data_IF_757868131551
#
_entry.id   IF_757868131551
#
_cell.length_a   1.000
_cell.length_b   1.000
_cell.length_c   1.000
_cell.angle_alpha   90.00
_cell.angle_beta   90.00
_cell.angle_gamma   90.00
#
_symmetry.space_group_name_H-M   'P 1'
#
loop_
_entity.id
_entity.type
_entity.pdbx_description
1 polymer ?
#
# COMPACT_ATOMS: atom_id res chain seq x y z
N UNK A 1 21.61 10.54 -9.20
CA UNK A 1 20.97 9.85 -10.07
C UNK A 1 20.63 11.60 -10.79
N UNK A 2 20.07 11.25 -11.80
CA UNK A 2 18.63 12.65 -12.51
C UNK A 2 17.91 12.66 -11.89
N UNK A 3 17.24 13.71 -11.90
CA UNK A 3 15.63 13.83 -11.14
C UNK A 3 14.55 13.08 -11.94
N UNK A 4 14.64 12.99 -13.07
CA UNK A 4 13.80 11.85 -13.91
C UNK A 4 14.06 11.03 -13.42
N UNK A 5 15.23 9.97 -13.62
CA UNK A 5 15.05 8.88 -13.25
C UNK A 5 15.14 8.79 -12.36
N UNK A 6 14.84 9.13 -11.30
CA UNK A 6 14.74 8.89 -9.57
C UNK A 6 13.28 8.90 -9.57
N UNK A 7 12.51 9.91 -9.72
CA UNK A 7 10.99 9.45 -10.13
C UNK A 7 10.73 8.10 -10.71
N UNK A 8 11.00 7.77 -11.94
CA UNK A 8 10.63 6.52 -12.50
C UNK A 8 11.40 5.58 -11.63
N UNK A 9 12.60 5.73 -10.75
CA UNK A 9 12.97 4.45 -9.95
C UNK A 9 11.75 4.20 -8.84
N UNK A 10 11.54 5.37 -7.95
CA UNK A 10 11.04 5.45 -7.17
C UNK A 10 8.97 4.61 -7.50
N UNK A 11 8.56 5.12 -8.36
CA UNK A 11 7.43 4.63 -8.99
C UNK A 11 7.85 3.33 -9.16
N UNK A 12 8.47 2.70 -9.48
CA UNK A 12 8.71 1.64 -9.78
C UNK A 12 8.55 0.65 -8.39
N UNK A 13 9.41 1.40 -7.40
CA UNK A 13 9.61 0.49 -6.29
C UNK A 13 8.61 0.55 -5.72
N UNK A 14 7.74 1.72 -5.43
CA UNK A 14 6.55 1.93 -4.53
C UNK A 14 4.79 0.51 -5.61
N UNK A 15 5.14 0.90 -6.72
CA UNK A 15 4.46 -0.07 -7.68
C UNK A 15 4.91 -2.24 -7.33
N UNK A 16 5.55 -2.52 -7.30
CA UNK A 16 6.46 -3.65 -7.13
C UNK A 16 6.00 -3.70 -5.91
N UNK A 17 6.67 -2.78 -4.28
CA UNK A 17 6.15 -3.48 -3.08
C UNK A 17 4.77 -3.81 -2.81
N UNK A 18 3.34 -2.81 -3.49
CA UNK A 18 2.39 -3.45 -2.56
C UNK A 18 1.83 -2.55 -1.35
N UNK A 19 2.89 -2.27 -0.46
CA UNK A 19 3.06 -1.65 0.55
C UNK A 19 3.71 -0.54 0.72
N UNK A 20 3.71 0.35 1.99
CA UNK A 20 4.53 0.83 2.87
C UNK A 20 5.71 0.90 2.34
N UNK A 21 6.45 1.51 1.79
CA UNK A 21 8.67 1.67 1.89
C UNK A 21 8.73 2.56 2.76
N UNK A 22 9.84 2.75 3.69
CA UNK A 22 10.11 3.62 4.29
C UNK A 22 11.06 4.59 3.37
N UNK A 23 11.49 5.66 3.73
CA UNK A 23 12.21 6.73 3.19
C UNK A 23 13.61 6.37 3.03
N UNK A 24 13.78 6.06 4.25
CA UNK A 24 15.38 4.92 4.69
C UNK A 24 15.14 4.12 3.77
N UNK A 25 14.35 3.12 3.66
CA UNK A 25 14.45 2.29 2.15
C UNK A 25 14.78 2.56 0.98
N UNK A 26 14.29 3.40 0.58
CA UNK A 26 14.17 4.27 -0.59
C UNK A 26 15.78 4.61 -0.78
N UNK A 27 16.24 5.41 0.35
CA UNK A 27 17.68 5.93 0.02
C UNK A 27 18.29 5.13 -0.08
N UNK A 28 18.79 3.96 0.66
CA UNK A 28 19.56 3.06 0.44
C UNK A 28 19.64 2.28 -0.90
N UNK A 29 18.42 2.13 -1.24
CA UNK A 29 18.53 1.61 -2.83
C UNK A 29 18.67 2.30 -3.59
N UNK A 30 18.15 3.59 -3.68
CA UNK A 30 19.12 4.48 -4.83
C UNK A 30 20.04 5.51 -4.79
N UNK A 31 20.83 5.32 -3.27
CA UNK A 31 22.06 6.20 -2.77
C UNK A 31 21.70 7.51 -2.76
N UNK A 32 20.62 8.10 -2.61
CA UNK A 32 19.47 9.43 -2.55
C UNK A 32 19.29 9.77 -1.31
N UNK A 33 20.25 11.45 -1.23
CA UNK A 33 19.50 11.78 0.26
C UNK A 33 17.61 11.82 0.79
N UNK A 34 17.23 11.49 2.05
CA UNK A 34 16.13 11.17 2.23
C UNK A 34 15.48 12.70 1.75
N UNK A 35 15.97 13.60 2.29
CA UNK A 35 15.67 15.01 1.41
C UNK A 35 14.47 14.75 0.10
N UNK A 36 15.48 14.47 -0.63
CA UNK A 36 15.81 14.45 -2.25
C UNK A 36 14.21 13.70 -2.38
N UNK A 37 14.68 12.62 -1.81
CA UNK A 37 13.24 11.51 -2.09
C UNK A 37 12.09 12.24 -1.39
N UNK A 38 12.04 13.21 -0.21
CA UNK A 38 10.65 13.45 0.05
C UNK A 38 10.25 14.15 -0.97
N UNK A 39 11.32 15.22 -1.46
CA UNK A 39 10.90 16.50 -2.89
C UNK A 39 10.21 15.27 -4.24
N UNK A 40 11.01 14.62 -4.33
CA UNK A 40 10.85 14.12 -5.67
C UNK A 40 9.34 13.37 -5.55
N UNK A 41 8.62 12.52 -4.22
CA UNK A 41 7.63 11.81 -3.69
C UNK A 41 6.50 12.73 -4.32
N UNK A 42 7.10 13.81 -3.43
CA UNK A 42 5.94 14.91 -3.22
C UNK A 42 5.54 15.56 -4.77
N UNK A 43 6.72 15.97 -5.52
CA UNK A 43 6.17 16.39 -6.96
C UNK A 43 5.93 15.24 -7.61
N UNK A 44 5.83 13.84 -7.51
CA UNK A 44 5.12 12.74 -8.30
C UNK A 44 3.52 12.35 -7.75
N UNK A 45 3.26 12.93 -6.63
CA UNK A 45 1.87 13.00 -5.69
C UNK A 45 1.37 14.32 -6.33
N UNK A 46 1.68 15.65 -6.81
CA UNK A 46 1.32 16.69 -7.42
C UNK A 46 1.12 16.02 -9.14
N UNK A 47 1.85 15.37 -9.97
CA UNK A 47 1.94 15.13 -11.04
C UNK A 47 0.86 13.96 -11.26
N UNK A 48 0.63 12.80 -10.03
CA UNK A 48 -0.66 12.08 -10.23
C UNK A 48 -2.17 12.52 -9.47
N UNK A 49 -2.22 13.75 -9.29
CA UNK A 49 -3.37 14.02 -8.44
C UNK A 49 -4.63 14.37 -9.24
N UNK A 50 -4.10 14.94 -10.52
CA UNK A 50 -5.71 15.30 -11.38
C UNK A 50 -5.93 14.22 -12.29
N UNK A 51 -4.51 13.40 -13.32
CA UNK A 51 -5.13 12.52 -14.14
C UNK A 51 -5.26 11.02 -14.02
N UNK A 52 -4.97 10.58 -12.80
CA UNK A 52 -4.83 9.09 -12.52
C UNK A 52 -5.80 8.70 -11.30
N UNK A 53 -5.95 7.15 -11.77
CA UNK A 53 -6.83 6.76 -10.77
C UNK A 53 -6.47 6.28 -9.50
N UNK A 54 -4.79 6.52 -9.59
CA UNK A 54 -4.37 6.21 -8.34
C UNK A 54 -2.96 6.85 -8.17
N UNK A 55 -2.95 6.95 -6.53
CA UNK A 55 -2.21 8.32 -5.71
C UNK A 55 -1.11 7.90 -4.96
N UNK A 56 -0.46 8.31 -4.65
CA UNK A 56 0.79 7.96 -3.42
C UNK A 56 0.38 8.38 -2.02
N UNK A 57 0.24 7.41 -1.31
CA UNK A 57 0.19 8.27 0.01
C UNK A 57 0.87 7.91 1.64
N UNK A 58 0.92 8.50 2.43
CA UNK A 58 2.21 8.02 3.28
C UNK A 58 1.35 7.45 4.20
N UNK A 59 1.59 6.07 4.82
CA UNK A 59 1.10 5.48 5.74
C UNK A 59 2.55 5.27 6.67
N UNK A 60 2.44 5.08 7.87
CA UNK A 60 3.35 4.60 8.90
C UNK A 60 4.86 5.02 8.71
N UNK A 61 4.77 6.25 8.14
CA UNK A 61 5.95 6.88 7.67
C UNK A 61 7.03 6.07 6.69
N UNK A 62 6.17 5.19 5.70
CA UNK A 62 6.32 5.18 4.63
C UNK A 62 5.41 5.43 3.28
N UNK A 63 5.80 5.19 2.40
CA UNK A 63 5.12 5.65 0.96
C UNK A 63 4.57 4.27 0.28
N UNK A 64 3.13 4.55 -0.11
CA UNK A 64 2.47 3.21 -1.22
C UNK A 64 2.02 4.04 -2.20
N UNK A 65 1.05 3.09 -3.35
CA UNK A 65 0.60 3.81 -4.27
C UNK A 65 -0.92 3.05 -3.83
N UNK A 66 -1.47 3.87 -3.92
CA UNK A 66 -3.40 3.32 -3.51
C UNK A 66 -4.19 3.73 -4.84
N UNK A 67 -5.11 3.19 -4.67
CA UNK A 67 -6.80 3.65 -5.81
C UNK A 67 -7.26 4.62 -5.30
N UNK A 68 -7.70 5.54 -5.99
CA UNK A 68 -8.74 6.12 -5.46
C UNK A 68 -9.71 5.99 -5.19
N UNK A 69 -11.06 6.46 -4.20
CA UNK A 69 -11.97 5.82 -3.69
C UNK A 69 -12.81 5.83 -4.56
N UNK A 70 -12.93 6.74 -5.79
CA UNK A 70 -13.93 6.49 -6.43
C UNK A 70 -14.25 5.43 -7.43
N UNK A 71 -13.01 4.69 -7.40
CA UNK A 71 -12.67 3.68 -8.65
C UNK A 71 -13.02 1.98 -7.29
N UNK A 72 -13.99 2.31 -6.35
CA UNK A 72 -13.63 1.83 -5.72
C UNK A 72 -14.90 0.52 -5.46
N UNK A 73 -15.85 1.08 -6.58
CA UNK A 73 -17.18 0.30 -7.00
C UNK A 73 -16.59 -0.66 -8.37
N UNK A 74 -15.58 -0.29 -8.80
CA UNK A 74 -14.88 -1.19 -9.73
C UNK A 74 -13.90 -2.26 -9.61
N UNK A 75 -13.43 -1.53 -8.80
CA UNK A 75 -12.17 -2.40 -8.07
C UNK A 75 -12.88 -3.72 -7.26
N UNK A 76 -14.14 -3.05 -6.34
CA UNK A 76 -14.80 -4.44 -5.67
C UNK A 76 -15.63 -5.58 -6.46
N UNK A 77 -15.36 -5.26 -7.93
CA UNK A 77 -16.10 -6.61 -9.12
C UNK A 77 -15.25 -6.87 -9.19
N UNK A 78 -13.86 -6.51 -9.57
CA UNK A 78 -12.65 -7.76 -9.68
C UNK A 78 -12.14 -8.02 -8.94
N UNK A 79 -12.16 -7.86 -7.21
CA UNK A 79 -11.83 -8.58 -5.96
C UNK A 79 -13.11 -8.12 -5.29
N UNK A 80 -13.94 -8.94 -5.41
CA UNK A 80 -15.17 -9.16 -4.45
C UNK A 80 -14.91 -9.12 -3.08
N UNK A 81 -15.06 -8.11 -1.98
CA UNK A 81 -15.22 -8.33 -1.23
C UNK A 81 -15.94 -9.45 -0.51
N UNK A 82 -15.09 -10.32 -0.20
CA UNK A 82 -15.76 -10.94 0.77
C UNK A 82 -15.93 -10.79 2.00
N UNK A 83 -15.90 -9.81 2.52
CA UNK A 83 -15.63 -9.31 3.98
C UNK A 83 -15.09 -10.10 5.30
N UNK A 84 -14.16 -9.36 6.09
CA UNK A 84 -13.86 -10.52 7.16
C UNK A 84 -15.26 -11.25 7.97
N UNK A 85 -15.49 -12.17 7.68
CA UNK A 85 -17.07 -13.04 8.41
C UNK A 85 -16.52 -13.09 9.66
N UNK A 86 -17.00 -11.75 10.39
CA UNK A 86 -17.55 -11.86 11.97
C UNK A 86 -17.98 -12.78 12.57
N UNK A 87 -17.47 -13.80 12.74
CA UNK A 87 -17.60 -15.11 13.78
C UNK A 87 -18.33 -14.50 15.27
N UNK A 88 -19.28 -14.72 14.80
CA UNK A 88 -20.39 -14.77 15.98
C UNK A 88 -19.93 -15.20 17.47
N UNK A 89 -20.17 -13.96 18.97
CA UNK A 89 -19.43 -14.96 19.94
C UNK A 89 -18.91 -16.35 20.12
N UNK A 90 -20.46 -16.72 19.36
CA UNK A 90 -20.79 -18.16 19.97
C UNK A 90 -19.80 -18.77 18.31
N UNK A 91 -19.78 -18.35 17.60
CA UNK A 91 -18.74 -19.31 16.16
C UNK A 91 -17.34 -19.03 16.85
N UNK A 92 -17.24 -18.09 17.56
CA UNK A 92 -15.73 -17.78 18.01
C UNK A 92 -15.25 -19.17 19.26
N UNK A 93 -16.52 -18.88 19.94
CA UNK A 93 -16.36 -19.89 21.06
C UNK A 93 -16.17 -21.18 20.38
N UNK A 94 -16.99 -21.63 19.70
CA UNK A 94 -16.65 -23.12 19.47
C UNK A 94 -15.57 -23.20 18.07
N UNK A 95 -15.29 -22.61 17.71
CA UNK A 95 -14.10 -22.18 16.56
C UNK A 95 -12.86 -22.16 18.01
N UNK A 96 -13.03 -21.85 18.92
CA UNK A 96 -11.72 -21.86 20.08
C UNK A 96 -12.11 -23.64 20.59
N UNK A 97 -12.96 -23.78 21.39
CA UNK A 97 -13.13 -25.50 21.75
C UNK A 97 -12.24 -25.83 20.76
N UNK A 98 -12.41 -25.98 18.85
CA UNK A 98 -12.62 -26.89 18.35
C UNK A 98 -10.68 -27.28 17.99
N UNK A 99 -10.23 -25.62 17.97
CA UNK A 99 -8.50 -25.30 18.40
C UNK A 99 -7.62 -25.96 19.76
N UNK A 100 -8.56 -25.63 20.65
CA UNK A 100 -8.17 -26.03 22.05
C UNK A 100 -8.40 -27.65 21.97
N UNK A 101 -9.76 -28.36 21.24
CA UNK A 101 -10.06 -29.99 21.81
C UNK A 101 -9.59 -30.56 20.61
N UNK A 102 -9.10 -30.45 19.87
CA UNK A 102 -8.68 -31.68 18.99
C UNK A 102 -7.66 -32.82 19.49
N UNK A 103 -8.14 -34.10 19.24
CA UNK A 103 -8.35 -34.51 17.91
C UNK A 103 -9.55 -35.20 17.03
N UNK A 104 -9.62 -34.84 16.00
CA UNK A 104 -10.69 -35.56 15.09
C UNK A 104 -11.16 -36.51 16.07
#
# INVERSE_FOLDING_TARGET
METAELKKTIEALLFVSGKGISKKKISEITETPTEKITETVNALKQEWNSNHGVFIEEIGGGYQISTRPEYSPHILKLYPWKGVMRLSSSAAEVLSIVLYKQPV
#
